data_IF_878661220309
#
_entry.id   IF_878661220309
#
_cell.length_a   1.000
_cell.length_b   1.000
_cell.length_c   1.000
_cell.angle_alpha   90.00
_cell.angle_beta   90.00
_cell.angle_gamma   90.00
#
_symmetry.space_group_name_H-M   'P 1'
#
loop_
_entity.id
_entity.type
_entity.pdbx_description
1 polymer ?
#
# COMPACT_ATOMS: atom_id res chain seq x y z
N UNK A 1 -1.68 20.74 12.46
CA UNK A 1 -1.57 22.07 10.95
C UNK A 1 -0.23 21.80 10.49
N UNK A 2 0.56 21.25 10.38
CA UNK A 2 2.07 20.58 9.96
C UNK A 2 2.13 20.02 9.14
N UNK A 3 0.75 18.62 8.48
CA UNK A 3 0.94 18.18 7.82
C UNK A 3 0.06 18.90 6.60
N UNK A 4 -0.29 20.28 6.60
CA UNK A 4 -0.86 20.78 5.69
C UNK A 4 0.53 21.56 4.96
N UNK A 5 1.09 22.12 6.04
CA UNK A 5 2.70 22.79 5.39
C UNK A 5 3.43 21.66 4.68
N UNK A 6 3.78 20.53 5.67
CA UNK A 6 4.80 19.52 4.88
C UNK A 6 3.69 19.12 3.46
N UNK A 7 2.63 19.16 2.94
CA UNK A 7 2.17 18.89 1.67
C UNK A 7 2.02 19.95 0.73
N UNK A 8 1.76 21.37 0.85
CA UNK A 8 1.91 22.27 0.58
C UNK A 8 3.49 22.46 -0.18
N UNK A 9 3.86 22.76 0.85
CA UNK A 9 5.62 23.03 0.29
C UNK A 9 6.44 21.72 -0.27
N UNK A 10 6.51 20.55 -0.15
CA UNK A 10 6.64 19.60 -0.95
C UNK A 10 6.18 19.48 -2.30
N UNK A 11 4.32 19.57 -2.34
CA UNK A 11 3.68 19.94 -3.60
C UNK A 11 4.61 20.98 -4.59
N UNK A 12 4.70 22.18 -3.43
CA UNK A 12 5.56 23.29 -4.77
C UNK A 12 6.83 22.55 -4.99
N UNK A 13 7.80 22.57 -4.59
CA UNK A 13 9.22 21.48 -4.55
C UNK A 13 8.80 20.91 -5.74
N UNK A 14 8.15 19.79 -5.65
CA UNK A 14 7.78 18.76 -6.48
C UNK A 14 7.29 18.84 -7.78
N UNK A 15 6.24 20.42 -8.16
CA UNK A 15 6.44 21.45 -9.20
C UNK A 15 7.48 21.99 -10.13
N UNK A 16 7.86 22.57 -8.21
CA UNK A 16 9.34 23.08 -9.06
C UNK A 16 10.54 22.28 -9.49
N UNK A 17 10.75 20.82 -8.93
CA UNK A 17 11.43 20.65 -9.77
C UNK A 17 11.28 19.45 -10.84
N UNK A 18 9.98 19.35 -11.02
CA UNK A 18 9.49 18.90 -12.63
C UNK A 18 9.54 20.21 -13.55
N UNK A 19 9.20 21.32 -13.14
CA UNK A 19 9.65 22.73 -14.54
C UNK A 19 10.76 22.39 -14.34
N UNK A 20 11.74 22.63 -13.59
CA UNK A 20 13.41 22.73 -13.80
C UNK A 20 13.51 21.71 -14.45
N UNK A 21 13.64 20.54 -14.10
CA UNK A 21 13.64 19.33 -15.40
C UNK A 21 13.46 18.75 -16.31
N UNK A 22 11.79 19.83 -16.90
CA UNK A 22 11.70 19.60 -18.46
C UNK A 22 12.20 20.93 -18.86
N UNK A 23 12.50 22.24 -18.09
CA UNK A 23 13.07 23.66 -18.84
C UNK A 23 14.68 22.97 -19.23
N UNK A 24 15.33 22.50 -18.45
CA UNK A 24 16.66 22.57 -18.41
C UNK A 24 17.05 20.73 -19.31
N UNK A 25 16.35 19.99 -19.16
CA UNK A 25 16.55 18.59 -19.47
C UNK A 25 17.56 17.95 -18.34
N UNK A 26 17.70 18.55 -17.36
CA UNK A 26 18.83 18.05 -16.31
C UNK A 26 18.57 16.54 -15.75
N UNK A 27 19.49 15.41 -16.21
CA UNK A 27 18.75 14.03 -15.87
C UNK A 27 18.98 14.19 -14.12
N UNK A 28 20.05 14.91 -13.69
CA UNK A 28 20.75 15.04 -12.31
C UNK A 28 19.12 15.21 -11.30
N UNK A 29 18.08 16.10 -12.06
CA UNK A 29 16.85 15.82 -10.80
C UNK A 29 15.82 15.22 -10.91
N UNK A 30 15.95 14.21 -12.16
CA UNK A 30 15.31 13.00 -11.95
C UNK A 30 15.09 12.05 -10.61
N UNK A 31 16.11 11.82 -9.98
CA UNK A 31 16.23 11.55 -9.00
C UNK A 31 15.40 12.43 -7.60
N UNK A 32 15.66 13.69 -7.60
CA UNK A 32 14.62 14.47 -6.67
C UNK A 32 13.21 14.40 -7.47
N UNK A 33 13.41 14.51 -8.25
CA UNK A 33 11.55 13.97 -8.60
C UNK A 33 10.87 12.89 -8.35
N UNK A 34 11.44 11.71 -8.26
CA UNK A 34 10.81 10.42 -8.19
C UNK A 34 10.71 10.17 -6.40
N UNK A 35 12.04 11.23 -5.94
CA UNK A 35 11.64 10.77 -4.34
C UNK A 35 10.37 11.64 -3.82
N UNK A 36 10.51 12.97 -4.75
CA UNK A 36 9.52 14.27 -3.91
C UNK A 36 8.56 13.38 -4.49
N UNK A 37 8.04 13.21 -6.01
CA UNK A 37 6.63 13.00 -6.16
C UNK A 37 6.03 11.38 -5.12
N UNK A 38 7.14 10.77 -5.30
CA UNK A 38 6.67 9.25 -4.22
C UNK A 38 6.55 9.58 -2.48
N UNK A 39 7.23 10.45 -2.30
CA UNK A 39 7.30 10.43 -0.65
C UNK A 39 6.01 11.25 0.04
N UNK A 40 5.77 12.44 -1.29
CA UNK A 40 5.06 13.45 -0.43
C UNK A 40 3.61 12.95 0.23
N UNK A 41 2.72 12.41 -0.51
CA UNK A 41 1.44 12.33 0.14
C UNK A 41 1.63 10.52 0.87
N UNK A 42 2.57 10.13 0.82
CA UNK A 42 3.26 9.18 1.89
C UNK A 42 2.97 9.94 3.72
N UNK A 43 4.20 10.55 3.06
CA UNK A 43 4.88 11.04 4.35
C UNK A 43 3.92 12.31 4.81
N UNK A 44 3.00 12.80 3.97
CA UNK A 44 1.67 14.07 4.56
C UNK A 44 0.97 13.08 5.48
N UNK A 45 0.42 11.87 4.92
CA UNK A 45 -0.41 11.15 5.52
C UNK A 45 -0.08 10.34 7.00
N UNK A 46 1.10 10.22 6.95
CA UNK A 46 1.67 9.47 8.40
C UNK A 46 1.89 11.01 9.08
N UNK A 47 2.07 11.82 8.82
CA UNK A 47 2.34 13.22 10.02
C UNK A 47 1.46 13.48 10.28
N UNK A 48 -0.11 13.52 9.49
CA UNK A 48 -1.57 13.23 9.83
C UNK A 48 -1.91 12.50 10.43
N UNK A 49 -1.62 11.18 10.56
CA UNK A 49 -1.77 10.19 11.60
C UNK A 49 -1.20 10.60 12.87
N UNK A 50 0.06 10.70 12.92
CA UNK A 50 0.55 10.68 14.28
C UNK A 50 0.36 12.02 14.87
N UNK A 51 -0.42 13.05 14.11
CA UNK A 51 -0.79 13.83 14.89
C UNK A 51 -1.93 13.65 15.67
N UNK A 52 -2.41 12.62 15.38
CA UNK A 52 -3.82 11.58 16.31
C UNK A 52 -3.58 10.99 17.03
N UNK A 53 -2.10 10.46 17.71
CA UNK A 53 -2.03 9.51 18.23
C UNK A 53 -2.31 9.47 19.69
N UNK A 54 -2.82 8.71 20.15
CA UNK A 54 -3.55 8.57 21.87
C UNK A 54 -2.55 8.33 22.38
N UNK A 55 -1.79 7.20 22.45
CA UNK A 55 -0.97 6.92 24.01
C UNK A 55 1.05 7.88 23.22
N UNK A 56 1.54 8.10 24.93
CA UNK A 56 2.61 8.92 24.85
C UNK A 56 3.90 7.90 24.19
N UNK A 57 3.57 6.61 23.81
CA UNK A 57 4.66 5.71 23.87
C UNK A 57 4.99 5.68 22.04
N UNK A 58 3.95 6.63 20.97
CA UNK A 58 4.59 7.05 19.89
C UNK A 58 5.79 8.46 19.84
N UNK A 59 6.80 7.42 19.69
CA UNK A 59 7.47 8.97 19.57
C UNK A 59 7.81 9.07 17.90
N UNK A 60 8.11 10.38 16.99
CA UNK A 60 7.94 10.82 15.69
C UNK A 60 9.27 9.26 15.56
N UNK A 61 10.69 9.27 15.96
CA UNK A 61 11.53 8.41 15.66
C UNK A 61 11.08 7.28 15.58
N UNK A 62 10.11 6.51 16.04
CA UNK A 62 9.35 5.38 15.99
C UNK A 62 8.53 5.42 14.87
N UNK A 63 7.63 5.89 14.39
CA UNK A 63 7.00 6.09 13.30
C UNK A 63 8.21 6.37 12.46
N UNK A 64 9.55 7.03 11.92
CA UNK A 64 9.95 7.18 10.94
C UNK A 64 11.02 6.31 10.42
N UNK A 65 11.09 5.29 11.83
CA UNK A 65 11.81 4.13 11.54
C UNK A 65 11.09 2.99 11.10
N UNK A 66 9.37 3.00 11.41
CA UNK A 66 7.59 2.51 10.60
C UNK A 66 7.94 2.01 9.48
N UNK A 67 8.53 3.36 9.13
CA UNK A 67 7.86 4.20 7.51
C UNK A 67 9.18 3.64 6.83
N UNK A 68 10.46 4.00 7.45
CA UNK A 68 11.35 3.61 6.59
C UNK A 68 12.10 2.08 6.49
N UNK A 69 12.21 1.62 7.74
CA UNK A 69 13.17 0.23 7.96
C UNK A 69 11.29 -0.66 7.35
N UNK A 70 10.33 -0.35 7.90
CA UNK A 70 9.23 -1.03 7.66
C UNK A 70 8.68 -0.76 5.82
N UNK A 71 9.23 0.05 5.21
CA UNK A 71 8.65 -0.26 3.82
C UNK A 71 10.01 -0.44 3.34
N UNK A 72 10.68 -0.74 3.89
CA UNK A 72 12.70 -0.90 2.99
C UNK A 72 12.43 -2.49 3.39
N UNK A 73 12.23 -3.35 4.25
CA UNK A 73 11.80 -4.21 4.53
C UNK A 73 10.83 -5.26 3.95
N UNK A 74 9.52 -4.68 4.19
CA UNK A 74 8.32 -4.82 2.80
C UNK A 74 8.78 -5.04 1.65
N UNK A 75 9.43 -3.75 0.79
CA UNK A 75 9.56 -4.40 -0.53
C UNK A 75 10.80 -5.18 -0.87
N UNK A 76 11.85 -5.23 -0.26
CA UNK A 76 12.62 -6.30 -0.24
C UNK A 76 12.29 -7.74 0.02
N UNK A 77 11.68 -7.58 0.59
CA UNK A 77 11.10 -8.91 1.44
C UNK A 77 9.34 -9.60 0.61
N UNK A 78 9.34 -8.69 -0.16
CA UNK A 78 7.55 -8.86 -1.50
C UNK A 78 8.46 -9.45 -2.37
N UNK A 79 10.07 -8.58 -3.20
CA UNK A 79 10.43 -8.85 -4.14
C UNK A 79 11.05 -10.28 -4.40
N UNK A 80 11.53 -10.73 -3.33
CA UNK A 80 12.39 -11.95 -2.93
C UNK A 80 11.48 -12.90 -3.21
N UNK A 81 10.77 -12.42 -1.90
CA UNK A 81 9.76 -14.29 -2.44
C UNK A 81 8.74 -14.31 -3.29
N UNK A 82 8.38 -13.18 -4.20
CA UNK A 82 7.63 -13.15 -5.38
C UNK A 82 8.38 -14.10 -6.32
N UNK A 83 9.90 -13.88 -6.23
CA UNK A 83 10.78 -14.39 -6.91
C UNK A 83 10.43 -15.73 -7.34
N UNK A 84 10.56 -16.22 -6.10
CA UNK A 84 10.89 -17.81 -5.62
C UNK A 84 9.37 -18.31 -5.74
N UNK A 85 8.35 -17.81 -5.30
CA UNK A 85 7.25 -18.65 -5.14
C UNK A 85 6.14 -18.34 -6.43
N UNK A 86 6.25 -17.34 -6.77
CA UNK A 86 5.33 -16.68 -7.91
C UNK A 86 5.67 -16.92 -9.62
N UNK A 87 4.39 -17.72 -10.09
CA UNK A 87 4.95 -17.97 -11.62
C UNK A 87 3.86 -17.48 -12.03
N UNK A 88 3.81 -17.06 -13.51
CA UNK A 88 2.78 -16.43 -14.28
C UNK A 88 1.70 -17.34 -14.05
N UNK A 89 0.33 -17.09 -13.60
CA UNK A 89 -1.38 -17.64 -13.38
C UNK A 89 -1.63 -17.04 -13.01
N UNK A 90 -2.97 -16.92 -13.39
CA UNK A 90 -4.74 -16.61 -13.13
C UNK A 90 -4.63 -16.12 -11.07
N UNK A 91 -3.78 -16.91 -10.81
CA UNK A 91 -3.78 -16.81 -8.78
C UNK A 91 -2.53 -15.67 -8.83
N UNK A 92 -1.67 -15.45 -9.59
CA UNK A 92 -0.40 -14.36 -9.34
C UNK A 92 -0.55 -13.65 -8.56
N UNK A 93 -2.00 -12.72 -8.99
CA UNK A 93 -2.07 -11.23 -7.67
C UNK A 93 -2.74 -11.78 -5.98
N UNK A 94 -3.00 -12.87 -6.27
CA UNK A 94 -3.36 -13.63 -4.61
C UNK A 94 -2.16 -13.63 -4.14
N UNK A 95 -1.46 -14.83 -5.10
CA UNK A 95 -0.02 -14.41 -4.56
C UNK A 95 0.82 -13.18 -3.69
N UNK A 96 0.62 -12.26 -4.93
CA UNK A 96 1.48 -10.94 -4.30
C UNK A 96 0.78 -10.44 -2.97
N UNK A 97 -0.80 -10.33 -2.76
CA UNK A 97 -1.07 -9.58 -2.00
C UNK A 97 -0.94 -10.42 -1.12
N UNK A 98 -1.44 -11.50 -0.98
CA UNK A 98 -0.81 -12.54 0.41
C UNK A 98 0.73 -12.51 1.18
N UNK A 99 1.89 -12.58 0.13
CA UNK A 99 2.75 -12.15 0.23
C UNK A 99 3.32 -11.05 0.87
N UNK A 100 2.54 -9.87 0.12
CA UNK A 100 2.80 -8.29 0.30
C UNK A 100 2.40 -8.14 1.50
N UNK A 101 1.25 -8.86 2.22
CA UNK A 101 0.87 -8.18 3.32
C UNK A 101 1.32 -8.82 4.91
N UNK A 102 1.70 -10.07 4.28
CA UNK A 102 2.72 -10.97 5.48
C UNK A 102 4.24 -10.58 5.79
N UNK A 103 4.86 -9.50 4.53
CA UNK A 103 6.12 -9.30 5.06
C UNK A 103 5.55 -7.81 5.32
N UNK A 104 4.72 -7.43 4.63
CA UNK A 104 4.91 -5.94 5.91
C UNK A 104 4.34 -6.01 7.35
N UNK A 105 3.23 -6.88 7.63
CA UNK A 105 2.75 -7.80 8.66
C UNK A 105 3.83 -7.95 9.81
N UNK A 106 4.63 -8.57 9.21
CA UNK A 106 5.74 -9.22 9.71
C UNK A 106 7.11 -8.01 10.59
N UNK A 107 7.78 -7.18 9.29
CA UNK A 107 7.83 -5.99 9.46
C UNK A 107 6.67 -4.89 10.70
N UNK A 108 6.28 -4.71 10.81
CA UNK A 108 5.78 -4.14 11.83
C UNK A 108 5.61 -4.55 13.04
N UNK A 109 5.68 -6.02 12.89
CA UNK A 109 5.97 -6.94 14.79
C UNK A 109 7.01 -7.00 14.77
N UNK A 110 7.93 -7.05 14.05
CA UNK A 110 9.69 -7.21 14.42
C UNK A 110 9.80 -5.86 14.87
N UNK A 111 9.41 -4.79 14.20
CA UNK A 111 9.81 -3.30 14.70
C UNK A 111 9.05 -2.60 15.67
N UNK A 112 8.00 -3.29 16.25
CA UNK A 112 7.35 -3.39 17.79
C UNK A 112 7.18 -3.83 18.72
N UNK A 113 7.74 -4.90 18.84
CA UNK A 113 7.83 -6.36 19.43
C UNK A 113 8.06 -5.66 20.98
N UNK A 114 9.26 -4.87 20.86
CA UNK A 114 9.95 -4.02 22.65
C UNK A 114 9.13 -3.01 23.16
N UNK A 115 7.23 -2.80 22.20
CA UNK A 115 6.46 -1.62 22.54
C UNK A 115 5.97 -2.28 24.18
N UNK A 116 6.34 -1.07 24.98
CA UNK A 116 5.74 -1.42 26.45
C UNK A 116 3.63 -1.51 26.60
N UNK A 117 3.05 -0.37 25.59
CA UNK A 117 1.97 -0.60 25.70
C UNK A 117 1.66 -0.61 24.47
N UNK A 118 0.41 -1.70 23.36
CA UNK A 118 -0.11 -1.64 22.28
C UNK A 118 -1.18 -1.41 22.16
N UNK A 119 -1.63 -0.55 22.28
CA UNK A 119 -2.97 -0.03 21.86
C UNK A 119 -3.38 -0.03 20.46
N UNK A 120 -5.11 -0.08 20.14
CA UNK A 120 -5.50 -0.62 18.32
C UNK A 120 -5.42 0.64 17.24
N UNK A 121 -5.08 2.04 18.22
CA UNK A 121 -5.09 3.15 17.08
C UNK A 121 -3.49 3.15 17.34
N UNK A 122 -2.31 3.03 18.34
CA UNK A 122 -1.08 3.06 18.06
C UNK A 122 -0.66 2.27 16.71
N UNK A 123 -1.49 0.45 17.00
CA UNK A 123 -0.96 -0.21 15.66
C UNK A 123 -1.39 0.09 14.39
N UNK A 124 -2.52 1.69 14.38
CA UNK A 124 -3.16 1.72 13.12
C UNK A 124 -2.04 2.77 12.35
N UNK A 125 -1.56 3.47 13.30
CA UNK A 125 -0.69 4.81 13.13
C UNK A 125 0.34 3.96 12.78
N UNK A 126 1.11 2.98 13.46
CA UNK A 126 2.55 2.48 13.17
C UNK A 126 2.17 1.33 12.08
N UNK A 127 1.10 0.77 11.60
CA UNK A 127 0.75 -0.44 10.48
C UNK A 127 0.75 0.89 9.32
N UNK A 128 0.35 1.77 9.08
CA UNK A 128 -0.40 2.98 8.15
C UNK A 128 1.16 3.13 7.80
N UNK A 129 2.26 3.34 8.72
CA UNK A 129 3.75 4.05 8.74
C UNK A 129 4.13 2.79 7.51
N UNK A 130 4.49 2.07 8.01
CA UNK A 130 4.72 0.91 7.43
C UNK A 130 4.11 0.61 5.79
N UNK A 131 2.45 0.67 5.74
CA UNK A 131 2.18 0.55 4.27
C UNK A 131 2.46 1.85 3.91
N UNK A 132 2.61 2.93 4.10
CA UNK A 132 2.73 4.48 3.50
C UNK A 132 4.39 4.18 2.83
N UNK A 133 4.99 3.61 3.59
CA UNK A 133 6.89 3.27 3.78
C UNK A 133 6.49 2.81 2.22
N UNK A 134 6.53 1.67 2.13
CA UNK A 134 6.33 0.53 1.30
C UNK A 134 6.00 0.85 0.10
N UNK A 135 4.50 1.57 0.03
CA UNK A 135 3.88 2.60 -1.45
C UNK A 135 5.29 3.70 -1.74
N UNK A 136 5.69 4.45 -0.51
CA UNK A 136 6.83 4.82 -1.06
C UNK A 136 7.96 4.68 -2.23
N UNK A 137 8.18 3.69 -1.46
CA UNK A 137 9.80 2.65 -2.21
C UNK A 137 9.00 2.48 -3.41
N UNK A 138 8.24 1.41 -3.29
CA UNK A 138 7.65 1.21 -4.25
C UNK A 138 7.08 2.10 -5.47
N UNK A 139 6.77 2.98 -5.22
CA UNK A 139 6.29 4.09 -6.15
C UNK A 139 7.07 4.49 -7.30
N UNK A 140 8.34 5.12 -6.50
CA UNK A 140 9.86 5.29 -6.45
C UNK A 140 10.07 4.39 -7.71
N UNK A 141 9.82 3.35 -7.52
CA UNK A 141 10.17 1.98 -8.74
C UNK A 141 9.67 2.30 -9.83
N UNK A 142 8.27 2.30 -9.69
CA UNK A 142 6.95 2.32 -10.85
C UNK A 142 7.46 3.74 -11.43
N UNK A 143 7.63 4.74 -10.93
CA UNK A 143 8.42 6.10 -11.29
C UNK A 143 9.17 6.45 -12.28
N UNK A 144 10.85 5.64 -11.71
CA UNK A 144 11.81 5.41 -12.57
C UNK A 144 11.71 4.27 -13.36
N UNK A 145 10.88 3.48 -13.21
CA UNK A 145 10.42 2.00 -14.26
C UNK A 145 9.80 3.11 -15.59
N UNK A 146 8.59 3.51 -15.39
CA UNK A 146 7.90 4.44 -16.39
C UNK A 146 8.69 5.11 -17.00
N UNK A 147 9.65 5.54 -16.43
CA UNK A 147 10.36 6.87 -17.27
C UNK A 147 11.04 5.94 -18.13
N UNK A 148 11.54 4.97 -18.60
CA UNK A 148 12.55 4.06 -19.43
C UNK A 148 11.10 3.95 -20.40
N UNK A 149 11.38 4.15 -21.82
CA UNK A 149 10.49 3.82 -22.89
C UNK A 149 11.23 3.31 -24.31
N UNK A 150 10.61 2.51 -25.47
CA UNK A 150 11.07 1.86 -26.25
C UNK A 150 11.93 3.40 -27.18
N UNK A 151 11.42 4.64 -26.79
CA UNK A 151 11.58 5.77 -27.44
C UNK A 151 12.34 6.76 -26.43
N UNK A 152 13.27 6.16 -25.72
CA UNK A 152 14.07 6.52 -24.54
C UNK A 152 13.57 7.67 -23.29
N UNK A 153 13.27 8.33 -22.45
CA UNK A 153 13.12 8.51 -21.46
C UNK A 153 11.91 9.62 -21.64
N UNK A 154 11.04 9.40 -20.73
CA UNK A 154 9.88 9.86 -21.00
C UNK A 154 9.24 10.48 -19.46
N UNK A 155 9.38 11.74 -19.55
CA UNK A 155 9.23 12.58 -18.31
C UNK A 155 7.86 12.57 -17.90
N UNK A 156 7.07 12.75 -19.01
CA UNK A 156 5.56 12.58 -18.92
C UNK A 156 4.69 11.34 -18.15
N UNK A 157 5.48 10.02 -18.55
CA UNK A 157 5.13 9.11 -18.13
C UNK A 157 5.83 8.87 -16.56
N UNK A 158 6.91 9.19 -16.17
CA UNK A 158 7.19 9.44 -14.73
C UNK A 158 5.68 10.23 -13.87
N UNK A 159 6.11 11.29 -14.33
CA UNK A 159 4.93 12.48 -13.67
C UNK A 159 3.18 12.05 -13.66
N UNK A 160 2.98 11.17 -14.62
CA UNK A 160 1.73 10.46 -14.84
C UNK A 160 1.73 9.63 -13.53
N UNK A 161 2.86 8.82 -13.67
CA UNK A 161 2.91 7.33 -12.86
C UNK A 161 2.68 8.51 -11.36
N UNK A 162 3.50 9.21 -10.64
CA UNK A 162 3.82 9.65 -9.38
C UNK A 162 2.26 10.22 -9.33
N UNK A 163 1.10 10.60 -10.08
CA UNK A 163 -0.07 11.69 -9.84
C UNK A 163 -0.48 10.61 -9.56
N UNK A 164 -1.01 9.50 -10.41
CA UNK A 164 -1.76 8.60 -10.36
C UNK A 164 -1.25 8.06 -8.94
N UNK A 165 -0.47 7.32 -8.84
CA UNK A 165 -0.25 6.54 -7.22
C UNK A 165 0.15 7.35 -6.34
N UNK A 166 0.12 8.39 -6.01
CA UNK A 166 -0.16 9.32 -5.45
C UNK A 166 -1.49 9.71 -4.60
N UNK A 167 -2.17 9.94 -5.66
CA UNK A 167 -3.20 9.71 -5.31
C UNK A 167 -4.23 8.82 -4.91
N UNK A 168 -3.76 7.70 -5.21
CA UNK A 168 -3.87 6.48 -5.06
C UNK A 168 -3.47 6.03 -3.04
N UNK A 169 -2.37 6.55 -3.07
CA UNK A 169 -1.55 5.96 -1.66
C UNK A 169 -2.72 5.78 -0.93
N UNK A 170 -3.59 6.57 -0.22
CA UNK A 170 -3.73 6.40 0.84
C UNK A 170 -5.03 5.56 0.99
N UNK A 171 -5.69 5.22 -0.14
CA UNK A 171 -6.61 4.17 -0.05
C UNK A 171 -6.12 2.70 -0.67
N UNK A 172 -4.47 2.39 -0.86
CA UNK A 172 -4.08 1.34 -0.71
C UNK A 172 -3.71 0.81 0.67
N UNK A 173 -1.90 0.55 0.26
CA UNK A 173 -1.35 -0.40 1.09
C UNK A 173 -1.50 0.30 2.94
N UNK A 174 -1.16 2.04 2.65
CA UNK A 174 -1.18 2.51 4.34
C UNK A 174 -2.47 2.07 4.73
N UNK A 175 -3.63 2.11 4.23
CA UNK A 175 -5.24 1.49 4.59
C UNK A 175 -5.25 0.32 5.34
N UNK A 176 -4.72 -0.55 4.32
CA UNK A 176 -4.45 -2.09 4.41
C UNK A 176 -3.72 -2.28 5.30
N UNK A 177 -2.32 -1.66 5.55
CA UNK A 177 -1.49 -2.36 6.92
C UNK A 177 -2.08 -1.54 8.10
N UNK A 178 -2.80 -0.48 8.12
CA UNK A 178 -3.27 0.16 9.05
C UNK A 178 -4.11 -0.68 9.81
N UNK A 179 -5.03 -1.31 8.78
CA UNK A 179 -6.19 -2.52 9.19
C UNK A 179 -5.62 -3.55 9.92
N UNK A 180 -4.55 -3.85 9.27
CA UNK A 180 -3.71 -5.11 10.26
C UNK A 180 -3.17 -4.96 11.33
N UNK A 181 -2.31 -3.97 11.38
CA UNK A 181 -1.62 -2.87 12.49
C UNK A 181 -2.89 -2.92 13.69
N UNK A 182 -4.10 -2.44 13.40
CA UNK A 182 -4.40 -2.14 14.58
C UNK A 182 -5.31 -3.73 14.95
N UNK A 183 -5.25 -4.10 14.12
CA UNK A 183 -5.85 -6.04 14.77
C UNK A 183 -4.79 -6.61 15.48
N UNK A 184 -4.08 -6.09 15.24
CA UNK A 184 -2.66 -6.72 15.68
C UNK A 184 -2.27 -7.00 16.73
N UNK A 185 -2.55 -5.07 17.24
CA UNK A 185 -2.49 -4.21 18.61
C UNK A 185 -3.61 -4.66 19.52
N UNK A 186 -4.81 -4.95 19.00
CA UNK A 186 -6.25 -4.87 19.67
C UNK A 186 -5.63 -5.98 21.21
N UNK A 187 -4.73 -6.78 20.98
CA UNK A 187 -5.27 -8.09 21.51
C UNK A 187 -3.19 -7.98 22.39
N UNK A 188 -2.54 -7.81 21.89
CA UNK A 188 -1.43 -7.18 22.00
C UNK A 188 -0.94 -7.15 23.09
N UNK A 189 0.39 -7.29 24.00
CA UNK A 189 1.32 -7.00 25.33
C UNK A 189 2.28 -6.78 24.76
N UNK A 190 2.88 -6.19 26.37
CA UNK A 190 4.92 -6.02 25.82
C UNK A 190 5.02 -7.22 25.51
N UNK A 191 4.63 -8.57 26.38
CA UNK A 191 5.68 -9.75 25.96
C UNK A 191 5.30 -10.53 24.98
N UNK A 192 3.52 -10.32 24.46
CA UNK A 192 3.45 -11.31 23.59
C UNK A 192 2.47 -10.28 22.38
N UNK A 193 2.82 -10.96 21.05
CA UNK A 193 1.83 -11.04 20.02
C UNK A 193 0.75 -11.53 20.07
N UNK A 194 -0.72 -11.41 19.60
CA UNK A 194 -1.82 -12.33 20.30
C UNK A 194 -2.34 -12.45 18.67
N UNK A 195 -2.29 -13.98 18.43
CA UNK A 195 -2.67 -14.13 17.06
C UNK A 195 -4.15 -14.65 17.07
N UNK A 196 -4.77 -14.10 16.73
CA UNK A 196 -6.36 -14.15 16.91
C UNK A 196 -7.24 -14.71 15.61
N UNK A 197 -8.42 -14.85 15.18
CA UNK A 197 -8.44 -15.30 14.03
C UNK A 197 -9.34 -14.55 13.55
N UNK A 198 -9.43 -13.36 14.18
CA UNK A 198 -9.93 -11.88 14.02
C UNK A 198 -8.24 -11.30 13.30
N UNK A 199 -7.63 -11.71 13.33
CA UNK A 199 -6.10 -11.28 12.73
C UNK A 199 -5.85 -11.78 11.25
N UNK A 200 -6.21 -13.39 11.75
CA UNK A 200 -6.16 -13.68 10.34
C UNK A 200 -7.11 -13.54 9.27
N UNK A 201 -8.50 -13.02 9.45
CA UNK A 201 -9.55 -12.98 9.18
C UNK A 201 -9.72 -11.29 8.35
N UNK A 202 -8.46 -10.78 9.12
CA UNK A 202 -8.04 -9.59 8.72
C UNK A 202 -7.43 -9.55 7.41
N UNK A 203 -6.03 -10.50 7.83
CA UNK A 203 -4.98 -10.62 6.23
C UNK A 203 -5.68 -11.27 5.46
N UNK A 204 -6.29 -12.01 5.86
CA UNK A 204 -7.02 -12.64 4.13
C UNK A 204 -8.30 -11.68 3.35
N UNK A 205 -8.53 -10.70 4.19
CA UNK A 205 -9.58 -9.85 3.49
C UNK A 205 -8.85 -8.55 3.21
N UNK A 206 -7.69 -7.99 3.82
CA UNK A 206 -6.94 -7.11 3.18
C UNK A 206 -6.77 -8.00 1.83
N UNK A 207 -5.54 -8.91 1.99
CA UNK A 207 -4.75 -9.61 0.99
C UNK A 207 -6.32 -9.89 -0.39
N UNK A 208 -7.35 -9.96 -0.34
CA UNK A 208 -8.06 -9.95 -1.11
C UNK A 208 -8.43 -8.82 -1.66
N UNK A 209 -8.46 -7.39 -0.71
CA UNK A 209 -8.33 -6.45 -1.69
C UNK A 209 -7.20 -5.69 -1.74
N UNK A 210 -6.48 -6.53 -2.05
CA UNK A 210 -4.71 -5.87 -2.62
C UNK A 210 -4.81 -6.86 -3.74
N UNK A 211 -5.20 -8.13 -4.10
CA UNK A 211 -5.30 -9.35 -5.18
C UNK A 211 -6.63 -8.28 -6.38
N UNK A 212 -7.36 -8.05 -5.48
CA UNK A 212 -8.50 -7.17 -6.12
C UNK A 212 -8.03 -5.87 -7.31
N UNK A 213 -7.51 -5.26 -6.29
CA UNK A 213 -6.74 -4.13 -6.76
C UNK A 213 -5.53 -3.71 -7.83
N UNK A 214 -4.89 -5.09 -7.41
CA UNK A 214 -3.74 -5.35 -8.67
C UNK A 214 -4.06 -5.72 -10.02
N UNK A 215 -5.21 -7.39 -9.82
CA UNK A 215 -6.10 -7.16 -10.99
C UNK A 215 -6.87 -6.22 -11.78
N UNK A 216 -6.97 -5.00 -11.20
CA UNK A 216 -7.98 -4.48 -11.52
C UNK A 216 -8.11 -3.79 -13.12
N UNK A 217 -7.01 -3.79 -13.51
CA UNK A 217 -6.62 -3.53 -15.03
C UNK A 217 -7.60 -4.90 -15.89
N UNK A 218 -6.95 -6.22 -15.72
CA UNK A 218 -7.29 -7.06 -16.70
C UNK A 218 -9.03 -7.40 -16.12
N UNK A 219 -9.30 -7.27 -14.72
CA UNK A 219 -10.88 -7.20 -14.38
C UNK A 219 -11.59 -6.58 -15.70
N UNK A 220 -10.85 -5.35 -15.10
CA UNK A 220 -11.57 -3.93 -15.97
C UNK A 220 -11.46 -4.70 -17.41
N UNK A 221 -10.90 -5.29 -18.74
CA UNK A 221 -10.80 -5.62 -19.93
C UNK A 221 -11.74 -6.78 -19.57
N UNK A 222 -11.80 -7.79 -18.95
CA UNK A 222 -12.98 -8.52 -19.14
C UNK A 222 -14.33 -8.27 -19.25
N UNK A 223 -14.51 -7.07 -18.58
CA UNK A 223 -16.08 -6.43 -18.17
C UNK A 223 -16.18 -5.95 -19.39
N UNK A 224 -15.00 -5.25 -20.14
CA UNK A 224 -15.33 -4.43 -21.33
C UNK A 224 -15.42 -5.48 -22.03
N UNK A 225 -14.45 -6.57 -22.89
CA UNK A 225 -15.44 -7.39 -23.46
C UNK A 225 -16.26 -8.23 -23.63
N UNK A 226 -16.84 -8.23 -22.43
CA UNK A 226 -18.00 -9.23 -21.77
C UNK A 226 -19.05 -8.14 -22.05
N UNK A 227 -19.20 -6.73 -22.18
CA UNK A 227 -19.67 -5.41 -22.68
C UNK A 227 -20.06 -4.80 -23.98
N UNK A 228 -19.01 -5.45 -24.60
CA UNK A 228 -18.86 -4.47 -26.06
C UNK A 228 -17.97 -5.78 -26.48
N UNK A 229 -17.81 -6.98 -26.69
CA UNK A 229 -16.71 -7.41 -27.22
C UNK A 229 -17.63 -7.74 -28.91
N UNK A 230 -16.97 -8.44 -30.08
CA UNK A 230 -17.50 -8.28 -31.53
C UNK A 230 -16.82 -9.33 -31.83
N UNK A 231 -17.08 -10.32 -32.22
CA UNK A 231 -16.74 -11.54 -32.69
C UNK A 231 -15.16 -11.49 -33.69
N UNK A 232 -15.01 -10.83 -34.36
CA UNK A 232 -14.23 -9.98 -35.19
C UNK A 232 -12.86 -10.48 -34.11
N UNK A 233 -12.68 -9.53 -33.37
CA UNK A 233 -11.76 -9.02 -31.79
C UNK A 233 -11.53 -10.64 -31.05
N UNK A 234 -12.44 -11.76 -30.93
CA UNK A 234 -11.75 -12.98 -30.65
C UNK A 234 -10.95 -13.65 -31.47
N UNK A 235 -11.18 -13.67 -33.09
CA UNK A 235 -10.37 -14.40 -33.96
C UNK A 235 -9.27 -13.57 -34.00
N UNK A 236 -9.07 -12.17 -33.83
CA UNK A 236 -7.92 -11.54 -33.92
C UNK A 236 -7.18 -12.29 -32.57
N UNK A 237 -7.86 -12.08 -31.63
CA UNK A 237 -7.11 -12.75 -30.29
C UNK A 237 -6.32 -13.99 -30.62
N UNK A 238 -7.14 -14.40 -31.34
CA UNK A 238 -6.97 -16.53 -31.57
C UNK A 238 -5.80 -16.65 -32.24
N UNK A 239 -5.74 -15.35 -33.41
CA UNK A 239 -4.44 -15.87 -34.16
C UNK A 239 -3.00 -14.87 -33.52
N UNK A 240 -3.15 -13.94 -32.12
CA UNK A 240 -2.15 -13.95 -31.59
C UNK A 240 -1.96 -12.19 -31.85
N UNK A 241 -2.86 -11.55 -32.21
CA UNK A 241 -2.77 -10.54 -32.79
C UNK A 241 -3.77 -9.67 -31.18
N UNK A 242 -3.61 -8.33 -30.82
CA UNK A 242 -3.84 -7.52 -30.09
C UNK A 242 -4.97 -6.60 -30.92
N UNK A 243 -6.38 -6.54 -31.13
CA UNK A 243 -7.07 -5.70 -31.59
C UNK A 243 -7.15 -4.54 -31.17
N UNK A 244 -7.01 -3.33 -31.89
CA UNK A 244 -7.54 -1.92 -31.81
C UNK A 244 -8.34 -1.89 -30.88
N UNK A 245 -8.66 -1.15 -29.54
CA UNK A 245 -9.62 -0.98 -28.42
C UNK A 245 -10.58 0.14 -29.63
N UNK A 246 -12.32 -0.05 -29.60
CA UNK A 246 -12.87 0.93 -29.94
C UNK A 246 -13.08 1.92 -28.88
N UNK A 247 -13.63 3.47 -29.33
CA UNK A 247 -13.64 4.73 -28.34
C UNK A 247 -14.98 3.92 -27.10
N UNK A 248 -15.94 3.51 -27.51
CA UNK A 248 -17.12 2.52 -26.62
C UNK A 248 -16.07 1.78 -25.69
N UNK A 249 -15.00 0.62 -26.12
CA UNK A 249 -14.50 0.07 -25.20
C UNK A 249 -13.67 0.53 -24.63
N UNK A 250 -12.74 1.78 -25.02
CA UNK A 250 -12.13 2.74 -24.09
C UNK A 250 -12.55 3.15 -22.68
N UNK A 251 -13.84 3.85 -22.82
CA UNK A 251 -15.02 4.10 -22.32
C UNK A 251 -15.05 3.05 -21.57
N UNK A 252 -15.51 2.57 -21.64
CA UNK A 252 -16.09 1.01 -20.69
C UNK A 252 -14.95 0.42 -19.66
N UNK A 253 -13.57 0.62 -20.59
CA UNK A 253 -12.67 0.08 -20.04
C UNK A 253 -12.12 0.82 -18.70
N UNK A 254 -11.97 2.37 -18.78
CA UNK A 254 -11.43 3.86 -17.60
C UNK A 254 -12.70 3.26 -17.11
N UNK A 255 -14.35 3.29 -17.37
CA UNK A 255 -15.65 3.18 -15.97
C UNK A 255 -15.26 2.12 -15.04
N UNK A 256 -14.86 0.84 -16.01
CA UNK A 256 -15.05 -0.31 -14.88
C UNK A 256 -13.79 0.05 -14.07
N UNK A 257 -12.61 0.09 -15.18
CA UNK A 257 -11.23 0.65 -13.96
C UNK A 257 -11.68 1.09 -12.45
N UNK A 258 -12.01 2.67 -12.89
CA UNK A 258 -12.16 3.26 -11.82
C UNK A 258 -13.04 3.18 -10.70
N UNK A 259 -14.59 2.38 -11.02
CA UNK A 259 -15.45 2.30 -10.52
C UNK A 259 -14.90 1.28 -9.61
N UNK A 260 -14.20 0.16 -9.96
CA UNK A 260 -13.39 -0.71 -9.52
C UNK A 260 -12.64 -0.89 -8.23
N UNK A 261 -11.86 0.28 -8.28
CA UNK A 261 -11.04 0.89 -7.26
C UNK A 261 -11.88 1.57 -6.35
N UNK A 262 -12.61 2.50 -6.54
CA UNK A 262 -13.17 3.17 -5.89
C UNK A 262 -14.32 2.32 -4.77
N UNK A 263 -14.73 0.88 -5.34
CA UNK A 263 -15.54 0.11 -4.29
C UNK A 263 -14.54 -0.53 -3.40
N UNK A 264 -13.35 -0.91 -4.20
CA UNK A 264 -12.67 -1.71 -3.41
C UNK A 264 -11.63 -0.91 -2.47
N UNK A 265 -11.70 0.77 -2.56
CA UNK A 265 -11.52 1.59 -1.57
C UNK A 265 -12.60 2.35 -0.56
N UNK A 266 -13.44 2.34 -1.03
CA UNK A 266 -15.04 2.11 -0.10
C UNK A 266 -14.93 1.09 1.17
N UNK A 267 -14.74 -0.26 0.73
CA UNK A 267 -14.61 -1.18 1.57
C UNK A 267 -13.75 -1.55 2.55
N UNK A 268 -12.26 -0.94 1.88
CA UNK A 268 -11.64 -0.75 3.19
C UNK A 268 -11.49 0.43 3.74
N UNK A 269 -11.70 1.36 3.44
CA UNK A 269 -12.24 3.05 4.57
C UNK A 269 -13.07 2.58 5.64
N UNK A 270 -14.30 1.78 4.94
CA UNK A 270 -15.29 1.14 5.58
C UNK A 270 -14.60 0.52 6.84
N UNK A 271 -14.31 -0.10 6.47
CA UNK A 271 -13.68 -1.60 7.64
C UNK A 271 -12.66 -0.81 8.77
N UNK A 272 -11.61 0.15 8.29
CA UNK A 272 -11.07 0.97 9.19
C UNK A 272 -11.67 1.93 9.99
N UNK A 273 -12.83 2.61 9.46
CA UNK A 273 -13.60 2.96 10.08
C UNK A 273 -14.53 2.30 11.15
N UNK A 274 -14.73 0.86 11.12
CA UNK A 274 -15.29 0.13 12.03
C UNK A 274 -14.43 -0.38 12.91
N UNK A 275 -13.08 -0.21 13.09
CA UNK A 275 -11.93 -0.70 13.72
C UNK A 275 -11.48 0.64 14.56
N UNK A 276 -12.02 1.73 14.16
CA UNK A 276 -11.39 3.18 14.67
C UNK A 276 -12.97 2.92 15.50
N UNK A 277 -14.12 2.77 15.36
CA UNK A 277 -15.32 2.86 16.13
C UNK A 277 -15.27 1.98 17.46
N UNK A 278 -14.76 1.03 17.25
CA UNK A 278 -14.68 -0.22 18.05
C UNK A 278 -13.78 -0.03 18.82
N UNK A 279 -12.46 1.03 18.77
CA UNK A 279 -11.20 0.58 19.75
C UNK A 279 -12.11 1.55 20.78
N UNK A 280 -12.85 2.79 20.45
CA UNK A 280 -13.92 3.44 21.33
C UNK A 280 -14.23 2.78 22.29
N UNK A 281 -15.20 1.40 22.13
CA UNK A 281 -16.01 1.42 22.91
C UNK A 281 -15.53 -0.51 23.58
N UNK A 282 -14.15 -1.17 23.26
CA UNK A 282 -14.21 -2.38 24.35
C UNK A 282 -13.70 -2.47 25.44
N UNK A 283 -13.85 -2.45 26.64
CA UNK A 283 -13.52 -3.18 27.89
C UNK A 283 -13.26 -4.79 27.41
N UNK A 284 -12.15 -4.97 28.18
CA UNK A 284 -11.38 -6.22 27.66
C UNK A 284 -12.00 -7.67 28.03
N UNK A 285 -12.35 -8.91 26.97
CA UNK A 285 -12.42 -9.82 27.35
C UNK A 285 -12.58 -11.05 26.21
N UNK A 286 -11.65 -11.95 26.29
CA UNK A 286 -10.66 -12.62 24.72
C UNK A 286 -11.83 -13.90 24.26
N UNK A 287 -11.81 -14.25 23.68
CA UNK A 287 -12.19 -15.81 23.27
C UNK A 287 -11.16 -16.56 22.21
N UNK A 288 -10.49 -17.99 22.44
CA UNK A 288 -9.30 -18.39 22.24
C UNK A 288 -7.94 -17.64 21.51
N UNK A 289 -7.05 -17.87 22.58
CA UNK A 289 -5.85 -17.33 22.00
C UNK A 289 -4.50 -17.76 21.28
N UNK A 290 -3.51 -17.73 20.78
CA UNK A 290 -2.21 -18.23 20.68
C UNK A 290 -1.71 -17.26 20.63
N UNK A 291 -0.37 -17.18 21.52
CA UNK A 291 0.42 -16.02 22.11
C UNK A 291 1.99 -16.55 21.08
N UNK A 292 2.57 -15.62 20.71
CA UNK A 292 3.85 -15.25 20.10
C UNK A 292 5.08 -14.19 21.28
N UNK A 293 5.58 -15.01 21.68
CA UNK A 293 6.83 -13.87 22.79
C UNK A 293 7.35 -13.12 22.02
N UNK A 294 7.74 -12.41 22.74
CA UNK A 294 8.40 -11.14 21.76
C UNK A 294 9.99 -10.54 22.33
N UNK A 295 10.50 -11.67 23.74
CA UNK A 295 11.79 -11.46 24.28
C UNK A 295 12.26 -12.64 24.51
N UNK A 296 13.62 -12.51 25.09
CA UNK A 296 14.66 -14.06 25.29
C UNK A 296 13.69 -15.10 25.80
N UNK A 297 14.07 -16.21 25.97
CA UNK A 297 14.40 -17.56 26.59
C UNK A 297 15.04 -17.07 27.98
N UNK A 298 14.36 -16.41 28.69
CA UNK A 298 15.35 -16.92 30.23
C UNK A 298 15.70 -18.15 30.56
N UNK A 299 16.46 -18.85 30.18
CA UNK A 299 17.17 -20.18 30.34
C UNK A 299 16.59 -20.25 31.94
N UNK A 300 16.10 -21.26 32.27
CA UNK A 300 15.99 -21.87 33.64
C UNK A 300 17.44 -22.29 34.31
N UNK A 301 17.96 -21.47 35.66
CA UNK A 301 18.52 -21.89 36.45
C UNK A 301 19.98 -21.31 35.76
#
# INVERSE_FOLDING_TARGET
MTWRRLFLAGLALWMLTAGVTYLTSNPILIPTLVLLGSFLVPVTFVTWAFERRDSGEITAELVLRTFVVGGVLGVLGASALEAYLLNPSVWMYVGVGLIEEAVKLGALALLTRHLAVKSVRDGMILGASVGFGFSAFESAGYALTSLFTASGLSLSNLVTTELLRGLLAPVGHGLWTAILGGTLFAWSTRRHFVLTWRLVFAFLGVSLLHALWDSMSMIAVLVTLALTGEPWQYEVLLRGAVPEPTPTQVTAYTAATWLGLALISVVGLLWLWSLVRRSHRETRTPSRVYRVRTGPLVGSI
#
